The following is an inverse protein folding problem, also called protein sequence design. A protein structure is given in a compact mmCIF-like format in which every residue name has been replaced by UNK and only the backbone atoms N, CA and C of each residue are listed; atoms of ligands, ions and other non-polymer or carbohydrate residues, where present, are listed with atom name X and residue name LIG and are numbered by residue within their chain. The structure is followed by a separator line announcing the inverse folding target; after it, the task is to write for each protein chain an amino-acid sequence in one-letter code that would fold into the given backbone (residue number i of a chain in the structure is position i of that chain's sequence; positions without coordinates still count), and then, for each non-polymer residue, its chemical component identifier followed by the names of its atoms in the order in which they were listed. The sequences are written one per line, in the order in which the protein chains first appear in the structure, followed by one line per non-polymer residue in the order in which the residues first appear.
data_IF_824489573662
#
_entry.id   IF_824489573662
#
_cell.length_a   1.000
_cell.length_b   1.000
_cell.length_c   1.000
_cell.angle_alpha   90.00
_cell.angle_beta   90.00
_cell.angle_gamma   90.00
#
_symmetry.space_group_name_H-M   'P 1'
#
loop_
_entity.id
_entity.type
_entity.pdbx_description
1 polymer ?
#
# COMPACT_ATOMS: atom_id res chain seq x y z
N UNK A 1 8.13 -30.28 -28.83
CA UNK A 1 7.38 -30.91 -27.65
C UNK A 1 8.37 -31.78 -26.40
N UNK A 2 7.73 -31.82 -25.47
CA UNK A 2 8.65 -31.92 -24.63
C UNK A 2 8.63 -33.39 -24.32
N UNK A 3 10.05 -33.46 -24.30
CA UNK A 3 10.93 -34.97 -24.30
C UNK A 3 10.35 -35.85 -23.19
N UNK A 4 9.62 -37.36 -23.43
CA UNK A 4 9.22 -38.04 -22.75
C UNK A 4 10.03 -38.92 -22.10
N UNK A 5 11.63 -39.11 -22.20
CA UNK A 5 12.65 -40.15 -21.78
C UNK A 5 13.02 -39.64 -20.49
N UNK A 6 13.39 -40.74 -19.19
CA UNK A 6 13.50 -40.75 -17.69
C UNK A 6 15.25 -40.70 -17.71
N UNK A 7 16.10 -40.62 -18.93
CA UNK A 7 17.36 -41.48 -18.83
C UNK A 7 18.36 -39.79 -19.05
N UNK A 8 18.56 -39.14 -18.16
CA UNK A 8 19.32 -38.07 -18.18
C UNK A 8 20.52 -38.39 -17.90
N UNK A 9 22.12 -37.05 -18.73
CA UNK A 9 23.01 -37.40 -18.16
C UNK A 9 23.46 -35.91 -18.22
N UNK A 10 24.44 -35.59 -17.60
CA UNK A 10 25.29 -34.26 -17.72
C UNK A 10 26.20 -33.82 -18.50
N UNK A 11 25.72 -32.85 -19.37
CA UNK A 11 27.25 -32.61 -20.01
C UNK A 11 27.45 -31.29 -20.04
N UNK A 12 28.53 -31.07 -19.08
CA UNK A 12 29.03 -29.90 -18.34
C UNK A 12 28.11 -29.04 -17.18
N UNK A 13 27.19 -28.23 -17.29
CA UNK A 13 26.17 -27.49 -17.04
C UNK A 13 25.05 -27.63 -17.35
N UNK A 14 24.67 -28.57 -18.52
CA UNK A 14 23.42 -29.14 -19.23
C UNK A 14 23.19 -30.23 -18.66
N UNK A 15 21.55 -30.98 -18.17
CA UNK A 15 21.15 -31.66 -18.13
C UNK A 15 20.20 -32.40 -19.11
N UNK A 16 20.84 -33.36 -20.06
CA UNK A 16 20.54 -34.01 -21.28
C UNK A 16 19.79 -35.10 -21.49
N UNK A 17 18.59 -34.96 -22.33
CA UNK A 17 18.56 -36.79 -22.31
C UNK A 17 19.22 -37.00 -23.16
N UNK A 18 19.63 -38.48 -22.88
CA UNK A 18 20.43 -39.35 -22.94
C UNK A 18 20.06 -39.89 -24.38
N UNK A 19 18.95 -40.22 -24.79
CA UNK A 19 18.56 -40.55 -26.12
C UNK A 19 18.18 -39.30 -27.73
N UNK A 20 17.95 -38.42 -26.78
CA UNK A 20 17.64 -37.38 -28.04
C UNK A 20 18.47 -36.24 -28.02
N UNK A 21 19.22 -35.86 -27.89
CA UNK A 21 19.90 -34.51 -27.19
C UNK A 21 19.15 -33.77 -27.06
N UNK A 22 18.26 -33.49 -26.40
CA UNK A 22 17.26 -32.31 -26.29
C UNK A 22 18.05 -32.20 -24.42
N UNK A 23 18.35 -30.65 -24.49
CA UNK A 23 18.21 -30.05 -23.27
C UNK A 23 17.16 -30.01 -22.20
N UNK A 24 17.26 -30.28 -21.01
CA UNK A 24 15.91 -30.32 -20.17
C UNK A 24 16.32 -29.06 -18.93
N UNK A 25 17.38 -28.99 -18.97
CA UNK A 25 17.68 -28.38 -17.62
C UNK A 25 18.84 -27.83 -17.53
N UNK A 26 19.60 -26.72 -16.80
CA UNK A 26 20.90 -26.63 -16.28
C UNK A 26 21.03 -27.02 -14.72
N UNK A 27 22.56 -27.56 -14.30
CA UNK A 27 23.05 -27.98 -12.88
C UNK A 27 23.56 -26.79 -12.78
N UNK A 28 23.10 -25.63 -12.14
CA UNK A 28 23.77 -24.43 -11.74
C UNK A 28 22.92 -24.03 -10.83
N UNK A 29 23.33 -23.64 -9.42
CA UNK A 29 23.16 -23.26 -8.25
C UNK A 29 22.07 -22.85 -8.24
N UNK A 30 21.16 -22.88 -7.13
CA UNK A 30 20.06 -22.57 -7.03
C UNK A 30 19.67 -21.16 -6.43
N UNK A 31 19.24 -20.46 -8.11
CA UNK A 31 18.99 -19.21 -8.06
C UNK A 31 18.19 -18.87 -6.55
N UNK A 32 18.82 -18.57 -5.76
CA UNK A 32 17.79 -17.87 -4.49
C UNK A 32 16.68 -16.60 -5.43
N UNK A 33 15.84 -17.03 -5.48
CA UNK A 33 14.45 -16.40 -6.30
C UNK A 33 14.53 -15.53 -5.06
N UNK A 34 15.19 -14.36 -4.99
CA UNK A 34 14.72 -13.21 -3.73
C UNK A 34 13.21 -13.17 -4.27
N UNK A 35 12.42 -13.74 -3.43
CA UNK A 35 10.95 -13.58 -3.29
C UNK A 35 10.15 -12.50 -4.20
N UNK A 36 10.22 -12.79 -5.49
CA UNK A 36 9.63 -11.33 -6.39
C UNK A 36 7.64 -11.24 -5.44
N UNK A 37 8.34 -10.24 -4.94
CA UNK A 37 6.77 -9.85 -3.98
C UNK A 37 5.90 -9.46 -4.75
N UNK A 38 4.95 -10.27 -4.94
CA UNK A 38 2.99 -10.25 -5.95
C UNK A 38 3.07 -8.68 -6.08
N UNK A 39 2.90 -7.87 -6.58
CA UNK A 39 2.51 -6.65 -7.01
C UNK A 39 1.00 -6.53 -6.72
N UNK A 40 0.06 -5.80 -5.98
CA UNK A 40 -0.94 -6.09 -6.43
C UNK A 40 -1.83 -6.25 -7.12
N UNK A 41 -1.66 -5.64 -8.35
CA UNK A 41 -1.94 -5.51 -9.71
C UNK A 41 -2.15 -7.23 -9.70
N UNK A 42 -0.92 -8.02 -9.82
CA UNK A 42 -0.39 -9.41 -10.18
C UNK A 42 -1.21 -10.09 -9.19
N UNK A 43 -2.11 -9.36 -8.00
CA UNK A 43 -2.95 -10.38 -7.28
C UNK A 43 -3.93 -10.04 -7.33
N UNK A 44 -4.66 -9.55 -8.18
CA UNK A 44 -6.11 -8.96 -8.77
C UNK A 44 -6.59 -9.64 -9.78
N UNK A 45 -5.30 -10.17 -10.50
CA UNK A 45 -5.42 -10.82 -12.05
C UNK A 45 -4.13 -12.11 -11.95
N UNK A 46 -5.13 -12.79 -11.54
CA UNK A 46 -4.90 -14.51 -11.37
C UNK A 46 -4.52 -14.79 -13.28
N UNK A 47 -4.02 -15.21 -13.81
CA UNK A 47 -3.53 -15.74 -15.56
C UNK A 47 -4.67 -14.80 -16.10
N UNK A 48 -3.52 -14.19 -16.76
CA UNK A 48 -4.36 -13.39 -18.30
C UNK A 48 -4.91 -14.81 -19.16
N UNK A 49 -6.40 -15.37 -19.77
CA UNK A 49 -6.50 -15.89 -21.17
C UNK A 49 -6.99 -14.40 -22.12
N UNK A 50 -6.27 -14.69 -23.38
CA UNK A 50 -6.01 -13.50 -24.26
C UNK A 50 -7.36 -13.08 -24.39
N UNK A 51 -7.81 -11.62 -24.48
CA UNK A 51 -8.71 -11.03 -24.58
C UNK A 51 -8.80 -10.96 -26.49
N UNK A 52 -10.08 -12.04 -26.63
CA UNK A 52 -10.73 -11.92 -28.46
C UNK A 52 -11.39 -10.58 -27.93
N UNK A 53 -11.02 -10.07 -29.63
CA UNK A 53 -11.00 -8.62 -29.55
C UNK A 53 -12.99 -8.08 -30.38
N UNK A 54 -13.45 -6.85 -29.73
CA UNK A 54 -13.78 -6.29 -30.15
C UNK A 54 -14.81 -5.32 -28.98
N UNK A 55 -15.01 -3.67 -29.07
CA UNK A 55 -15.32 -3.33 -28.03
C UNK A 55 -14.66 -2.58 -26.87
N UNK A 56 -14.56 -1.60 -27.21
CA UNK A 56 -14.59 -0.44 -26.10
C UNK A 56 -14.44 -0.72 -24.62
N UNK A 57 -13.82 -1.80 -23.85
CA UNK A 57 -14.15 -2.37 -22.72
C UNK A 57 -13.18 -1.48 -22.30
N UNK A 58 -13.74 -0.40 -21.35
CA UNK A 58 -12.88 0.28 -20.39
C UNK A 58 -11.94 -0.24 -19.50
N UNK A 59 -10.83 -0.64 -20.07
CA UNK A 59 -9.83 -1.60 -19.36
C UNK A 59 -9.73 -1.44 -17.66
N UNK A 60 -10.16 -2.63 -17.14
CA UNK A 60 -10.03 -2.89 -15.88
C UNK A 60 -8.95 -2.81 -15.25
N UNK A 61 -8.20 -3.16 -16.02
CA UNK A 61 -6.66 -3.74 -15.93
C UNK A 61 -5.63 -2.97 -15.94
N UNK A 62 -5.95 -1.39 -16.85
CA UNK A 62 -5.54 -0.06 -16.47
C UNK A 62 -5.78 0.56 -15.10
N UNK A 63 -7.03 0.48 -14.88
CA UNK A 63 -7.17 0.95 -13.62
C UNK A 63 -6.89 0.54 -12.10
N UNK A 64 -6.81 -1.12 -12.27
CA UNK A 64 -5.99 -1.97 -10.94
C UNK A 64 -4.47 -1.46 -11.28
N UNK A 65 -4.35 -1.55 -12.58
CA UNK A 65 -2.30 -0.85 -12.76
C UNK A 65 -2.25 0.15 -12.08
N UNK A 66 -3.37 1.33 -12.44
CA UNK A 66 -3.08 2.78 -11.81
C UNK A 66 -2.69 3.02 -10.28
N UNK A 67 -3.99 1.91 -9.70
CA UNK A 67 -3.96 2.32 -8.00
C UNK A 67 -3.33 0.86 -7.70
N UNK A 68 -2.94 0.29 -8.33
CA UNK A 68 -1.22 -0.47 -7.48
C UNK A 68 -0.39 0.37 -7.99
N UNK A 69 0.14 1.32 -8.53
CA UNK A 69 1.13 2.43 -8.50
C UNK A 69 1.22 3.30 -7.49
N UNK A 70 -0.12 3.78 -7.33
CA UNK A 70 -0.44 5.03 -5.71
C UNK A 70 -0.05 3.75 -5.18
N UNK A 71 -0.33 2.89 -4.58
CA UNK A 71 -0.08 1.61 -3.14
C UNK A 71 1.50 1.78 -3.14
N UNK A 72 2.19 1.29 -4.27
CA UNK A 72 3.58 1.50 -4.48
C UNK A 72 3.86 2.18 -4.28
N UNK A 73 3.58 3.32 -4.33
CA UNK A 73 4.58 4.89 -4.52
C UNK A 73 4.25 5.17 -2.63
N UNK A 74 3.52 4.76 -1.86
CA UNK A 74 3.12 5.03 -0.66
C UNK A 74 3.71 3.78 0.31
N UNK A 75 4.44 2.95 -0.60
CA UNK A 75 4.78 1.59 0.13
C UNK A 75 3.81 0.73 0.85
N UNK A 76 2.89 1.04 0.86
CA UNK A 76 1.66 0.34 1.53
C UNK A 76 2.29 -1.21 1.29
N UNK A 77 1.75 -2.20 2.60
CA UNK A 77 2.17 -3.10 2.89
C UNK A 77 0.88 -4.19 1.79
N UNK A 78 1.36 -5.44 1.76
CA UNK A 78 -0.19 -5.77 0.19
C UNK A 78 -1.48 -5.94 1.30
N UNK A 79 -1.75 -6.55 3.25
CA UNK A 79 -2.75 -6.13 3.27
C UNK A 79 -3.82 -5.06 3.11
N UNK A 80 -2.83 -3.80 3.49
CA UNK A 80 -3.67 -2.20 3.24
C UNK A 80 -3.34 -2.30 1.89
N UNK A 81 -2.75 -2.30 0.38
CA UNK A 81 -3.03 -2.21 -0.62
C UNK A 81 -4.36 -3.52 -1.14
N UNK A 82 -4.41 -4.25 -0.72
CA UNK A 82 -5.50 -4.72 -0.57
C UNK A 82 -7.08 -4.70 -0.62
N UNK A 83 -7.06 -3.90 1.02
CA UNK A 83 -8.21 -3.35 1.45
C UNK A 83 -8.52 -2.25 0.71
N UNK A 84 -7.42 -1.22 0.88
CA UNK A 84 -7.75 0.19 -0.25
C UNK A 84 -8.50 -0.06 -1.55
N UNK A 85 -7.53 -0.92 -2.15
CA UNK A 85 -8.36 -1.19 -3.57
C UNK A 85 -10.08 -1.90 -3.65
N UNK A 86 -10.35 -2.85 -2.68
CA UNK A 86 -11.58 -3.39 -2.08
C UNK A 86 -12.67 -2.03 -1.71
N UNK A 87 -12.25 -1.23 -0.67
CA UNK A 87 -12.65 -0.24 -0.47
C UNK A 87 -13.01 1.22 -1.65
N UNK A 88 -12.33 1.12 -3.00
CA UNK A 88 -12.22 1.89 -3.71
C UNK A 88 -12.96 1.33 -4.37
N UNK A 89 -13.10 0.31 -4.91
CA UNK A 89 -13.98 -0.60 -5.74
C UNK A 89 -15.46 -0.21 -5.39
N UNK A 90 -15.59 -0.75 -4.12
CA UNK A 90 -16.70 -0.36 -2.95
C UNK A 90 -17.69 0.96 -3.77
N UNK A 91 -16.73 2.00 -3.04
CA UNK A 91 -17.01 3.47 -3.37
C UNK A 91 -17.41 3.87 -4.69
N UNK A 92 -16.36 3.98 -6.11
CA UNK A 92 -16.51 3.70 -7.54
C UNK A 92 -17.89 3.07 -7.92
N UNK A 93 -18.13 1.91 -7.29
CA UNK A 93 -19.34 1.31 -8.11
C UNK A 93 -20.82 1.83 -7.23
N UNK A 94 -20.50 2.54 -6.08
CA UNK A 94 -22.04 2.86 -5.39
C UNK A 94 -22.24 4.20 -5.41
N UNK A 95 -21.09 5.06 -5.47
CA UNK A 95 -20.84 6.55 -5.22
C UNK A 95 -20.16 7.16 -6.22
N UNK A 96 -21.36 8.24 -6.50
CA UNK A 96 -20.82 9.37 -7.38
C UNK A 96 -19.59 10.01 -6.81
N UNK A 97 -18.32 9.93 -7.24
CA UNK A 97 -17.36 10.56 -6.79
C UNK A 97 -16.52 10.60 -8.57
N UNK A 98 -15.85 11.37 -8.32
CA UNK A 98 -14.47 11.38 -9.00
C UNK A 98 -13.46 9.51 -8.73
N UNK A 99 -12.57 9.16 -9.23
CA UNK A 99 -11.62 8.01 -9.38
C UNK A 99 -10.54 8.54 -7.98
N UNK A 100 -10.24 9.66 -8.48
CA UNK A 100 -9.16 10.63 -7.34
C UNK A 100 -9.60 10.75 -5.89
N UNK A 101 -10.82 11.19 -5.98
CA UNK A 101 -11.80 11.05 -4.68
C UNK A 101 -11.24 10.08 -4.09
N UNK A 102 -11.99 8.85 -4.77
CA UNK A 102 -12.37 7.69 -3.85
C UNK A 102 -10.67 6.84 -3.85
N UNK A 103 -10.09 7.41 -4.70
CA UNK A 103 -8.55 6.97 -4.20
C UNK A 103 -8.31 7.29 -2.96
N UNK A 104 -7.85 9.14 -2.84
CA UNK A 104 -7.65 9.78 -1.69
C UNK A 104 -8.43 8.91 -0.67
N UNK A 105 -9.62 8.71 -0.76
CA UNK A 105 -10.47 8.20 0.43
C UNK A 105 -10.20 6.69 1.02
N UNK A 106 -9.95 6.24 -0.10
CA UNK A 106 -9.56 5.02 0.54
C UNK A 106 -8.28 4.36 0.67
N UNK A 107 -7.47 5.33 0.25
CA UNK A 107 -6.10 5.19 0.80
C UNK A 107 -6.12 6.05 2.25
N UNK A 108 -6.36 6.95 2.49
CA UNK A 108 -6.78 7.34 3.64
C UNK A 108 -7.08 6.50 4.54
N UNK A 109 -7.78 6.25 4.38
CA UNK A 109 -8.91 5.66 5.16
C UNK A 109 -7.75 4.31 6.09
N UNK A 110 -7.31 3.40 5.08
CA UNK A 110 -6.61 2.48 5.46
C UNK A 110 -5.51 2.49 5.98
N UNK A 111 -4.32 3.87 5.64
CA UNK A 111 -3.29 4.29 6.26
C UNK A 111 -3.71 4.12 7.88
N UNK A 112 -4.94 4.84 7.64
CA UNK A 112 -5.35 5.90 9.39
C UNK A 112 -5.74 4.48 10.19
N UNK A 113 -6.95 3.38 9.52
CA UNK A 113 -6.96 2.05 9.87
C UNK A 113 -5.39 1.41 10.45
N UNK A 114 -4.69 1.24 9.72
CA UNK A 114 -3.57 0.47 10.27
C UNK A 114 -2.40 0.96 10.76
N UNK A 115 -2.54 2.47 11.28
CA UNK A 115 -1.39 3.61 11.30
C UNK A 115 -0.56 3.29 10.60
N UNK A 116 -0.41 3.82 9.38
CA UNK A 116 1.08 3.69 8.67
C UNK A 116 0.89 4.82 8.53
N UNK A 117 1.86 5.39 8.56
CA UNK A 117 1.94 7.13 8.81
C UNK A 117 2.36 7.66 7.39
N UNK A 118 1.42 7.96 6.85
CA UNK A 118 1.72 9.09 5.52
C UNK A 118 0.86 10.48 5.90
N UNK A 119 1.68 11.16 4.84
CA UNK A 119 1.01 12.73 4.79
C UNK A 119 0.00 12.47 4.15
N UNK A 120 -0.94 13.54 4.45
CA UNK A 120 -1.96 13.74 3.02
C UNK A 120 -1.38 14.46 1.71
N UNK A 121 -0.27 14.96 1.37
CA UNK A 121 0.60 15.24 1.08
C UNK A 121 0.71 14.07 -0.07
N UNK A 122 1.54 13.50 0.79
CA UNK A 122 1.73 12.17 0.03
C UNK A 122 0.60 11.49 -0.59
N UNK A 123 -0.07 10.84 0.00
CA UNK A 123 -1.07 10.63 -0.30
C UNK A 123 -2.33 11.09 -1.44
N UNK A 124 -2.04 12.36 -1.64
CA UNK A 124 -2.36 13.10 -2.51
C UNK A 124 -1.41 12.71 -4.37
N UNK A 125 -0.08 13.02 -3.85
CA UNK A 125 0.80 12.79 -4.82
C UNK A 125 0.86 11.48 -5.13
N UNK A 126 0.88 10.37 -4.65
CA UNK A 126 0.73 9.04 -4.71
C UNK A 126 -0.75 9.23 -5.70
N UNK A 127 -1.61 8.85 -5.85
CA UNK A 127 -2.70 9.57 -6.71
C UNK A 127 -2.67 10.58 -7.59
N UNK A 128 -2.16 11.26 -7.25
CA UNK A 128 -1.92 12.13 -8.65
C UNK A 128 -1.19 11.80 -9.57
N UNK A 129 -0.14 11.16 -9.50
CA UNK A 129 0.88 10.31 -10.44
C UNK A 129 0.45 8.41 -10.78
N UNK A 130 -0.25 8.24 -10.02
CA UNK A 130 -0.67 6.46 -10.15
C UNK A 130 -2.02 6.74 -11.16
N UNK A 131 -2.63 7.62 -10.61
CA UNK A 131 -4.07 7.58 -11.60
C UNK A 131 -3.42 8.65 -12.86
N UNK A 132 -2.74 9.72 -12.90
CA UNK A 132 -1.91 10.45 -14.00
C UNK A 132 -2.86 11.53 -13.78
N UNK A 133 -3.38 12.22 -13.18
CA UNK A 133 -4.28 13.10 -13.22
C UNK A 133 -3.52 14.90 -12.87
N UNK A 134 -3.71 15.48 -13.43
CA UNK A 134 -3.38 16.64 -13.23
C UNK A 134 -3.18 17.22 -11.48
N UNK A 135 -4.62 17.38 -11.13
CA UNK A 135 -4.59 17.45 -10.02
C UNK A 135 -5.09 16.56 -8.74
N UNK A 136 -4.75 15.85 -7.50
CA UNK A 136 -5.40 15.14 -6.38
C UNK A 136 -6.35 16.22 -5.50
N UNK A 137 -7.54 15.59 -5.41
CA UNK A 137 -8.56 16.02 -4.06
C UNK A 137 -7.65 16.66 -2.93
N UNK A 138 -8.03 17.23 -2.20
CA UNK A 138 -7.90 16.93 -0.74
C UNK A 138 -8.49 15.96 -0.17
N UNK A 139 -7.55 15.54 1.14
CA UNK A 139 -8.05 14.48 1.97
C UNK A 139 -9.85 14.61 2.48
N UNK A 140 -8.82 16.24 3.25
CA UNK A 140 -10.66 16.69 4.26
C UNK A 140 -11.52 16.67 3.63
N UNK A 141 -11.23 17.34 2.08
CA UNK A 141 -12.65 17.43 1.14
C UNK A 141 -13.01 15.58 0.26
N UNK A 142 -12.31 15.27 0.00
CA UNK A 142 -12.49 13.60 -0.16
C UNK A 142 -12.94 12.90 1.20
N UNK A 143 -12.60 13.29 2.06
CA UNK A 143 -13.44 12.04 3.49
C UNK A 143 -14.64 12.70 4.28
N UNK A 144 -14.56 14.15 4.10
CA UNK A 144 -16.30 14.70 4.35
C UNK A 144 -17.19 14.44 3.21
N UNK A 145 -16.98 14.42 2.32
CA UNK A 145 -18.12 13.53 0.92
C UNK A 145 -18.21 12.58 1.14
N UNK A 146 -17.38 11.92 1.61
CA UNK A 146 -17.35 10.17 1.49
C UNK A 146 -17.64 9.85 2.61
N UNK A 147 -17.26 10.06 3.49
CA UNK A 147 -17.27 9.10 4.94
C UNK A 147 -19.16 8.68 5.33
N UNK A 148 -19.90 9.64 5.39
CA UNK A 148 -21.02 8.83 5.73
C UNK A 148 -21.71 7.51 4.43
N UNK A 149 -21.63 7.84 3.19
CA UNK A 149 -22.04 6.87 2.33
C UNK A 149 -21.50 5.58 2.18
N UNK A 150 -19.66 5.74 3.05
CA UNK A 150 -18.70 4.53 3.20
C UNK A 150 -19.12 3.70 3.92
N UNK A 151 -19.65 4.71 5.08
CA UNK A 151 -20.07 3.72 6.17
C UNK A 151 -21.11 3.09 6.14
N UNK A 152 -22.22 3.36 5.27
CA UNK A 152 -23.33 3.00 5.03
C UNK A 152 -23.18 1.53 3.72
N UNK A 153 -21.86 1.13 3.16
CA UNK A 153 -21.27 0.83 2.65
C UNK A 153 -20.82 -0.61 3.75
N UNK A 154 -20.75 -0.32 4.70
CA UNK A 154 -19.56 -1.00 5.97
C UNK A 154 -18.20 -0.84 5.31
N UNK A 155 -17.65 -0.07 4.85
CA UNK A 155 -16.46 0.74 4.98
C UNK A 155 -16.24 1.46 6.47
N UNK A 156 -15.97 0.76 7.54
CA UNK A 156 -15.54 1.49 8.89
C UNK A 156 -14.26 2.75 8.19
N UNK A 157 -14.92 3.66 8.59
CA UNK A 157 -13.94 5.38 8.25
C UNK A 157 -12.93 5.57 9.64
N UNK A 158 -13.24 5.47 10.76
CA UNK A 158 -12.93 5.64 12.47
C UNK A 158 -12.55 4.58 12.89
N UNK A 159 -11.04 4.01 12.67
CA UNK A 159 -10.77 2.66 13.04
C UNK A 159 -10.06 2.81 14.40
N UNK A 160 -10.43 1.41 15.11
CA UNK A 160 -9.90 1.68 16.64
C UNK A 160 -8.62 1.80 17.05
N UNK A 161 -7.66 1.73 15.76
CA UNK A 161 -6.39 2.08 16.11
C UNK A 161 -5.90 3.88 15.45
N UNK A 162 -6.88 4.46 14.98
CA UNK A 162 -6.57 5.68 14.43
C UNK A 162 -6.36 7.33 15.68
N UNK A 163 -6.10 6.55 16.48
CA UNK A 163 -5.25 7.10 18.04
C UNK A 163 -3.66 7.43 17.39
N UNK A 164 -3.54 6.34 17.08
CA UNK A 164 -1.80 5.84 17.22
C UNK A 164 -1.40 6.34 15.83
N UNK A 165 -2.38 6.56 14.76
CA UNK A 165 -2.13 6.69 13.16
C UNK A 165 -1.44 8.63 13.15
N UNK A 166 -1.70 9.63 14.01
CA UNK A 166 -1.20 10.62 14.38
C UNK A 166 -0.23 10.64 14.90
N UNK A 167 0.02 10.05 15.99
CA UNK A 167 1.39 9.89 16.70
C UNK A 167 2.27 9.47 16.16
N UNK A 168 2.19 8.42 15.55
CA UNK A 168 2.91 7.22 14.64
C UNK A 168 3.63 8.72 13.39
N UNK A 169 2.44 9.36 12.97
CA UNK A 169 3.04 10.59 11.92
C UNK A 169 3.91 11.72 12.29
N UNK A 170 3.86 11.89 13.54
CA UNK A 170 4.37 12.71 14.39
C UNK A 170 6.25 12.41 14.97
N UNK A 171 5.62 11.12 15.25
CA UNK A 171 7.14 10.26 15.67
C UNK A 171 7.89 10.23 14.75
N UNK A 172 7.11 9.59 13.15
CA UNK A 172 8.33 9.40 12.55
C UNK A 172 9.18 10.76 11.47
N UNK A 173 8.18 12.21 11.86
CA UNK A 173 9.17 13.33 12.01
C UNK A 173 9.97 13.65 12.99
N UNK A 174 9.89 13.39 14.06
CA UNK A 174 10.65 13.38 15.42
C UNK A 174 12.05 12.64 15.08
N UNK A 175 11.85 11.05 14.41
CA UNK A 175 13.13 10.36 13.90
C UNK A 175 14.02 11.29 13.26
N UNK A 176 13.98 12.17 11.96
CA UNK A 176 14.61 12.91 11.29
C UNK A 176 15.58 14.18 12.78
N UNK A 177 14.75 14.41 13.78
CA UNK A 177 15.52 15.22 14.65
C UNK A 177 16.09 14.80 15.99
N UNK A 178 16.30 13.71 16.09
CA UNK A 178 16.84 13.13 17.10
C UNK A 178 18.02 11.79 16.41
N UNK A 179 19.20 12.41 17.55
CA UNK A 179 20.84 12.11 17.02
C UNK A 179 21.27 10.75 17.00
N UNK A 180 20.06 9.76 17.75
CA UNK A 180 20.21 8.07 17.39
C UNK A 180 19.25 7.99 17.62
N UNK A 181 19.07 6.16 17.25
CA UNK A 181 18.23 5.34 18.09
C UNK A 181 17.40 5.18 19.11
N UNK A 182 18.36 5.13 20.25
CA UNK A 182 18.01 5.06 21.44
C UNK A 182 17.77 6.44 22.14
N UNK A 183 17.82 7.67 21.53
CA UNK A 183 17.04 8.80 22.00
C UNK A 183 15.81 8.65 21.43
N UNK A 184 15.46 8.71 19.93
CA UNK A 184 14.18 8.20 19.09
C UNK A 184 13.39 6.93 20.21
N UNK A 185 13.97 6.24 20.49
CA UNK A 185 13.22 5.13 21.27
C UNK A 185 12.38 5.49 22.74
N UNK A 186 13.54 6.74 23.40
CA UNK A 186 12.97 7.07 24.87
C UNK A 186 11.73 8.28 24.00
N UNK A 187 12.12 8.74 23.49
CA UNK A 187 10.89 9.59 22.91
C UNK A 187 10.17 9.15 22.57
N UNK A 188 10.00 8.36 21.87
CA UNK A 188 8.48 7.40 21.39
C UNK A 188 7.92 6.83 22.55
N UNK A 189 9.08 5.84 23.60
CA UNK A 189 8.12 5.71 24.91
C UNK A 189 7.62 6.93 25.39
N UNK A 190 8.20 7.88 25.60
CA UNK A 190 7.51 9.36 26.48
C UNK A 190 6.52 9.77 25.93
N UNK A 191 6.21 10.14 24.11
CA UNK A 191 4.99 10.44 23.56
C UNK A 191 3.91 9.63 23.59
N UNK A 192 3.99 8.37 23.67
CA UNK A 192 2.86 7.19 23.86
C UNK A 192 2.77 7.75 25.41
N UNK A 193 2.89 7.72 26.55
CA UNK A 193 2.90 7.89 27.94
C UNK A 193 1.77 9.38 27.66
N UNK A 194 2.02 10.10 27.24
CA UNK A 194 1.25 11.59 27.41
C UNK A 194 0.55 11.65 26.40
N UNK A 195 0.50 10.72 25.30
CA UNK A 195 -0.47 10.86 23.96
C UNK A 195 -2.06 10.15 24.47
N UNK A 196 -1.82 9.05 25.88
CA UNK A 196 -3.05 8.93 26.75
C UNK A 196 -3.48 9.80 27.73
N UNK A 197 -2.60 10.28 28.27
CA UNK A 197 -2.75 11.09 29.43
C UNK A 197 -3.06 12.62 28.76
N UNK A 198 -3.21 13.04 27.90
CA UNK A 198 -3.82 14.34 27.42
C UNK A 198 -5.27 14.61 26.61
N UNK A 199 -5.76 15.55 26.88
CA UNK A 199 -7.15 15.30 26.38
C UNK A 199 -7.14 16.73 25.11
N UNK A 200 -8.48 16.16 24.35
CA UNK A 200 -8.35 16.77 22.86
C UNK A 200 -8.81 15.97 21.41
N UNK A 201 -8.73 16.28 20.72
CA UNK A 201 -8.81 15.53 19.53
C UNK A 201 -7.21 15.09 19.29
N UNK A 202 -7.07 13.07 18.37
CA UNK A 202 -6.42 12.64 17.98
C UNK A 202 -5.29 13.50 17.94
N UNK A 203 -5.45 14.17 16.53
CA UNK A 203 -4.04 15.15 15.90
C UNK A 203 -3.43 15.78 16.77
N UNK A 204 -4.63 16.94 17.69
CA UNK A 204 -3.98 17.88 18.77
C UNK A 204 -3.20 16.74 19.61
N UNK A 205 -3.50 16.01 20.21
CA UNK A 205 -3.02 14.96 21.63
C UNK A 205 -1.73 14.61 20.91
N UNK A 206 -1.68 14.23 19.56
CA UNK A 206 -0.40 13.26 18.76
C UNK A 206 0.94 14.61 19.23
N UNK A 207 0.28 15.68 18.51
CA UNK A 207 0.94 16.61 18.17
C UNK A 207 2.38 17.28 19.50
N UNK A 208 1.28 17.55 20.02
CA UNK A 208 1.96 17.88 21.65
C UNK A 208 2.34 16.84 22.25
N UNK A 209 1.97 15.62 22.54
CA UNK A 209 2.48 14.66 22.95
C UNK A 209 3.68 14.82 22.39
N UNK A 210 4.46 14.43 20.94
CA UNK A 210 5.26 14.43 20.13
C UNK A 210 6.58 15.43 20.91
N UNK A 211 5.64 17.12 20.62
CA UNK A 211 6.70 18.01 20.74
C UNK A 211 6.83 18.31 22.36
N UNK A 212 6.20 17.88 23.54
CA UNK A 212 6.47 17.93 25.26
C UNK A 212 7.47 16.66 25.13
N UNK A 213 7.58 15.42 24.31
CA UNK A 213 8.73 14.12 24.73
C UNK A 213 9.96 14.56 24.11
N UNK A 214 10.23 16.05 23.02
CA UNK A 214 10.97 16.32 22.38
C UNK A 214 11.80 17.51 23.28
N UNK A 215 10.98 17.50 24.25
CA UNK A 215 11.21 18.82 25.18
C UNK A 215 11.23 19.95 24.53
N UNK A 216 10.22 20.43 22.85
CA UNK A 216 9.93 21.75 22.78
C UNK A 216 8.99 22.60 23.30
N UNK A 217 9.20 22.95 24.07
CA UNK A 217 7.67 24.10 24.77
C UNK A 217 6.72 24.70 23.51
N UNK A 218 5.30 24.35 23.42
CA UNK A 218 4.86 24.60 22.39
C UNK A 218 3.74 26.08 23.04
#
# INVERSE_FOLDING_TARGET
MPCSHAVQHTVGEEIVCAKCGTVIGYNGEQDVALGSQLKLFHMVEPGSRSPKRNGFVHDRKAESSYFSNACDKLALPKFASLEAWQNYCKIVKNIKCSRAEAACFSLFVVCRRYSIPRKDEEIREAVRMGLCVKRAPTILRSFSRLKNRAEELGIECDGHESADYYLNLYLSKAQHYSPDQLTFNKVKQRARKLFHSLNGNAESRARRAVELALGRRS
#
